data_IF_560647140496
#
_entry.id   IF_560647140496
#
_cell.length_a   1.000
_cell.length_b   1.000
_cell.length_c   1.000
_cell.angle_alpha   90.00
_cell.angle_beta   90.00
_cell.angle_gamma   90.00
#
_symmetry.space_group_name_H-M   'P 1'
#
loop_
_entity.id
_entity.type
_entity.pdbx_description
1 polymer ?
#
# COMPACT_ATOMS: atom_id res chain seq x y z
N UNK A 1 -4.36 -24.49 -20.69
CA UNK A 1 -5.74 -23.68 -19.46
C UNK A 1 -5.11 -24.55 -17.87
N UNK A 2 -3.95 -24.14 -17.60
CA UNK A 2 -3.33 -24.92 -16.72
C UNK A 2 -2.47 -23.90 -15.92
N UNK A 3 -2.19 -22.91 -15.81
CA UNK A 3 -1.62 -21.84 -15.54
C UNK A 3 -2.11 -21.17 -14.24
N UNK A 4 -3.70 -21.40 -13.83
CA UNK A 4 -4.11 -20.41 -12.58
C UNK A 4 -4.55 -21.71 -11.47
N UNK A 5 -3.90 -22.79 -11.63
CA UNK A 5 -4.20 -24.14 -10.53
C UNK A 5 -2.48 -24.06 -10.05
N UNK A 6 -1.49 -23.78 -10.88
CA UNK A 6 0.23 -23.69 -10.56
C UNK A 6 0.39 -22.41 -9.84
N UNK A 7 -0.37 -21.61 -9.87
CA UNK A 7 -0.12 -19.92 -9.56
C UNK A 7 -0.82 -20.12 -8.02
N UNK A 8 -2.19 -20.54 -7.94
CA UNK A 8 -3.09 -20.80 -6.65
C UNK A 8 -1.80 -22.00 -5.27
N UNK A 9 -1.72 -22.19 -6.08
CA UNK A 9 -0.44 -23.11 -5.18
C UNK A 9 0.73 -23.28 -4.94
N UNK A 10 1.10 -22.12 -5.66
CA UNK A 10 2.77 -21.33 -5.37
C UNK A 10 2.46 -20.56 -4.27
N UNK A 11 1.40 -20.01 -4.13
CA UNK A 11 0.63 -18.73 -2.87
C UNK A 11 0.27 -19.34 -1.50
N UNK A 12 -0.26 -20.85 -1.76
CA UNK A 12 -0.85 -21.49 -0.93
C UNK A 12 0.00 -21.96 0.12
N UNK A 13 2.08 -22.42 -0.49
CA UNK A 13 3.00 -22.73 -0.25
C UNK A 13 3.44 -21.46 0.73
N UNK A 14 3.72 -20.19 0.15
CA UNK A 14 4.09 -19.23 0.44
C UNK A 14 3.57 -18.82 1.96
N UNK A 15 2.25 -18.67 2.21
CA UNK A 15 1.62 -18.40 3.60
C UNK A 15 2.40 -19.02 4.86
N UNK A 16 2.11 -20.62 4.20
CA UNK A 16 1.66 -21.65 5.58
C UNK A 16 3.88 -21.55 5.83
N UNK A 17 4.68 -20.99 4.48
CA UNK A 17 6.39 -20.67 4.70
C UNK A 17 6.46 -19.51 5.55
N UNK A 18 5.93 -18.59 5.20
CA UNK A 18 5.80 -17.20 5.93
C UNK A 18 5.63 -17.78 7.74
N UNK A 19 4.35 -18.00 8.40
CA UNK A 19 4.13 -18.67 9.52
C UNK A 19 5.30 -19.91 10.05
N UNK A 20 5.75 -20.69 9.18
CA UNK A 20 7.02 -21.47 9.71
C UNK A 20 7.94 -21.03 9.85
N UNK A 21 8.29 -19.82 9.14
CA UNK A 21 9.86 -19.46 8.86
C UNK A 21 9.77 -17.94 9.91
N UNK A 22 8.55 -17.48 10.45
CA UNK A 22 8.06 -16.41 11.40
C UNK A 22 8.48 -17.21 12.98
N UNK A 23 7.72 -18.06 12.78
CA UNK A 23 7.72 -18.91 14.68
C UNK A 23 9.21 -19.56 14.40
N UNK A 24 10.27 -20.39 13.96
CA UNK A 24 11.03 -20.47 13.92
C UNK A 24 12.34 -19.73 13.78
N UNK A 25 12.46 -18.28 13.43
CA UNK A 25 13.05 -17.27 13.54
C UNK A 25 14.87 -17.65 12.69
N UNK A 26 14.87 -18.88 12.35
CA UNK A 26 16.34 -19.25 12.14
C UNK A 26 16.59 -19.20 10.05
N UNK A 27 15.40 -19.21 9.64
CA UNK A 27 15.19 -18.90 8.17
C UNK A 27 14.93 -17.66 7.59
N UNK A 28 16.15 -16.64 7.99
CA UNK A 28 15.82 -15.38 7.59
C UNK A 28 15.47 -14.95 6.47
N UNK A 29 16.67 -15.73 5.27
CA UNK A 29 16.90 -15.28 4.06
C UNK A 29 15.66 -15.55 3.38
N UNK A 30 14.91 -17.10 3.95
CA UNK A 30 13.41 -17.78 3.20
C UNK A 30 12.46 -16.77 3.39
N UNK A 31 12.22 -16.27 4.68
CA UNK A 31 11.77 -15.69 5.10
C UNK A 31 11.18 -14.00 4.31
N UNK A 32 12.85 -13.44 3.75
CA UNK A 32 12.51 -12.28 3.31
C UNK A 32 12.28 -12.79 1.76
N UNK A 33 13.14 -13.91 1.69
CA UNK A 33 12.01 -14.43 -0.12
C UNK A 33 10.73 -14.24 0.00
N UNK A 34 10.02 -14.79 0.86
CA UNK A 34 8.49 -14.63 1.39
C UNK A 34 8.06 -13.22 1.02
N UNK A 35 8.60 -12.82 1.76
CA UNK A 35 7.99 -11.41 2.11
C UNK A 35 8.58 -10.50 0.83
N UNK A 36 9.23 -10.47 0.02
CA UNK A 36 9.63 -9.72 -1.05
C UNK A 36 8.56 -10.04 -2.07
N UNK A 37 8.49 -11.52 -2.46
CA UNK A 37 7.46 -12.27 -3.89
C UNK A 37 6.20 -11.90 -3.37
N UNK A 38 5.64 -12.01 -2.09
CA UNK A 38 4.72 -11.10 -1.45
C UNK A 38 4.14 -9.60 -1.72
N UNK A 39 5.09 -8.87 -1.61
CA UNK A 39 5.05 -7.01 -1.99
C UNK A 39 5.19 -7.23 -3.21
N UNK A 40 5.97 -7.83 -4.43
CA UNK A 40 5.52 -7.67 -5.69
C UNK A 40 4.24 -8.34 -6.04
N UNK A 41 3.57 -9.39 -5.84
CA UNK A 41 2.20 -9.22 -6.12
C UNK A 41 1.00 -9.09 -5.48
N UNK A 42 0.80 -8.23 -4.68
CA UNK A 42 0.37 -7.99 -3.32
C UNK A 42 -1.46 -8.22 -3.50
N UNK A 43 -2.00 -8.20 -4.83
CA UNK A 43 -2.96 -8.42 -5.09
C UNK A 43 -3.52 -10.09 -4.74
N UNK A 44 -2.94 -10.98 -5.26
CA UNK A 44 -3.57 -11.88 -4.24
C UNK A 44 -2.99 -12.47 -3.52
N UNK A 45 -2.14 -11.43 -2.58
CA UNK A 45 -2.24 -11.86 -1.03
C UNK A 45 -3.01 -10.85 -0.57
N UNK A 46 -3.84 -9.75 -0.75
CA UNK A 46 -4.76 -9.02 -0.31
C UNK A 46 -6.19 -9.50 -0.71
N UNK A 47 -6.56 -10.53 -1.56
CA UNK A 47 -7.27 -11.28 -1.97
C UNK A 47 -7.54 -12.57 -1.60
N UNK A 48 -6.55 -12.88 -0.54
CA UNK A 48 -6.71 -14.30 0.14
C UNK A 48 -7.36 -14.18 1.48
N UNK A 49 -8.22 -14.99 1.71
CA UNK A 49 -8.96 -14.95 3.39
C UNK A 49 -7.87 -15.82 4.07
N UNK A 50 -7.24 -16.33 3.43
CA UNK A 50 -5.58 -16.94 4.17
C UNK A 50 -4.96 -16.03 5.36
N UNK A 51 -4.41 -14.78 4.47
CA UNK A 51 -3.06 -13.68 4.62
C UNK A 51 -4.50 -12.76 5.59
N UNK A 52 -5.74 -13.03 5.38
CA UNK A 52 -5.94 -12.21 6.70
C UNK A 52 -6.18 -12.75 8.18
N UNK A 53 -6.17 -14.34 7.82
CA UNK A 53 -5.92 -15.37 8.81
C UNK A 53 -4.68 -15.78 9.14
N UNK A 54 -3.15 -14.85 8.71
CA UNK A 54 -2.15 -15.04 9.45
C UNK A 54 -2.02 -14.45 10.70
N UNK A 55 -0.78 -14.68 11.47
CA UNK A 55 -0.58 -13.87 12.95
C UNK A 55 -0.80 -12.42 13.06
N UNK A 56 -1.12 -11.93 13.74
CA UNK A 56 -1.14 -10.33 13.44
C UNK A 56 -0.16 -9.39 13.46
N UNK A 57 1.34 -10.37 13.97
CA UNK A 57 2.35 -9.52 14.00
C UNK A 57 2.87 -9.77 12.51
N UNK A 58 2.68 -10.83 11.82
CA UNK A 58 3.16 -10.87 10.41
C UNK A 58 2.32 -10.21 9.22
N UNK A 59 0.78 -9.79 9.84
CA UNK A 59 0.23 -8.78 9.19
C UNK A 59 0.51 -7.28 9.19
N UNK A 60 0.69 -7.29 10.70
CA UNK A 60 1.74 -5.79 10.73
C UNK A 60 3.04 -5.25 10.00
N UNK A 61 3.87 -6.21 10.02
CA UNK A 61 4.90 -6.42 9.22
C UNK A 61 5.11 -6.51 7.93
N UNK A 62 3.54 -6.93 6.98
CA UNK A 62 3.91 -6.73 5.70
C UNK A 62 3.03 -5.56 5.41
N UNK A 63 1.90 -5.02 6.49
CA UNK A 63 1.14 -4.02 6.16
C UNK A 63 1.66 -2.80 6.35
N UNK A 64 3.07 -2.36 6.94
CA UNK A 64 3.26 -1.44 7.22
C UNK A 64 4.89 -1.20 6.31
N UNK A 65 4.96 -2.41 4.99
CA UNK A 65 6.09 -1.98 4.61
C UNK A 65 5.47 -0.80 2.98
N UNK A 66 6.67 -0.35 2.74
CA UNK A 66 6.35 0.65 1.78
C UNK A 66 7.02 0.62 0.50
N UNK A 67 7.44 -0.91 0.40
CA UNK A 67 7.77 -1.81 -1.02
C UNK A 67 6.91 -2.76 -1.66
N UNK A 68 5.37 -2.75 -0.48
CA UNK A 68 4.07 -3.30 -1.53
C UNK A 68 4.00 -1.94 -2.59
N UNK A 69 3.61 -3.28 -3.52
CA UNK A 69 3.80 -2.85 -5.04
C UNK A 69 1.97 -3.23 -5.41
N UNK A 70 1.20 -2.05 -4.47
CA UNK A 70 -0.17 -1.41 -5.06
C UNK A 70 -0.48 -0.23 -6.07
N UNK A 71 -1.26 -0.48 -6.81
CA UNK A 71 -1.98 1.14 -7.37
C UNK A 71 -2.25 2.12 -6.52
N UNK A 72 -3.03 1.62 -5.43
CA UNK A 72 -3.90 2.77 -4.86
C UNK A 72 -4.43 2.01 -3.81
N UNK A 73 -3.57 2.99 -2.14
CA UNK A 73 -4.26 2.46 -0.87
C UNK A 73 -5.42 2.18 -0.79
N UNK A 74 -6.11 2.48 -1.28
CA UNK A 74 -7.78 2.13 -0.92
C UNK A 74 -8.15 0.10 -1.97
N UNK A 75 -7.11 -0.21 -2.43
CA UNK A 75 -7.15 -1.61 -2.41
C UNK A 75 -6.92 -2.56 -1.01
N UNK A 76 -5.84 -1.87 -0.13
CA UNK A 76 -5.63 -2.73 1.04
C UNK A 76 -7.49 -2.35 2.18
N UNK A 77 -7.98 -1.65 1.51
CA UNK A 77 -9.07 -1.01 2.53
C UNK A 77 -10.03 -2.23 1.92
N UNK A 78 -10.11 -2.22 0.62
CA UNK A 78 -11.20 -2.97 -0.17
C UNK A 78 -11.06 -4.26 -0.01
N UNK A 79 -9.78 -4.96 -0.11
CA UNK A 79 -9.95 -6.37 0.08
C UNK A 79 -9.94 -6.96 1.57
N UNK A 80 -10.56 -6.30 2.79
CA UNK A 80 -10.62 -6.66 3.84
C UNK A 80 -11.80 -7.16 3.50
N UNK A 81 -12.19 -8.62 4.21
CA UNK A 81 -12.91 -9.40 4.18
C UNK A 81 -14.19 -9.05 4.77
N UNK A 82 -13.97 -8.69 5.70
CA UNK A 82 -15.09 -7.93 6.38
C UNK A 82 -15.78 -6.75 5.42
N UNK A 83 -15.30 -6.31 4.35
CA UNK A 83 -15.97 -5.01 3.77
C UNK A 83 -17.56 -5.44 3.03
N UNK A 84 -17.25 -7.09 2.43
CA UNK A 84 -18.01 -7.68 1.52
C UNK A 84 -19.40 -7.78 2.40
N UNK A 85 -19.26 -7.35 3.97
CA UNK A 85 -20.55 -7.84 4.96
C UNK A 85 -21.58 -6.56 4.00
N UNK A 86 -22.64 -6.62 4.69
CA UNK A 86 -23.81 -5.64 4.90
C UNK A 86 -24.15 -5.24 5.54
N UNK A 87 -23.12 -4.07 6.21
CA UNK A 87 -23.29 -3.21 7.69
C UNK A 87 -24.55 -2.54 7.96
N UNK A 88 -25.53 -2.50 7.11
CA UNK A 88 -27.17 -2.19 7.66
C UNK A 88 -27.67 -3.47 8.48
N UNK A 89 -26.89 -4.35 8.60
CA UNK A 89 -27.51 -5.77 8.97
C UNK A 89 -26.74 -5.73 10.38
N UNK A 90 -25.54 -4.99 10.54
CA UNK A 90 -24.57 -5.59 11.97
C UNK A 90 -25.90 -5.28 12.86
N UNK A 91 -25.86 -5.71 14.21
CA UNK A 91 -26.46 -6.22 15.27
C UNK A 91 -25.21 -5.60 16.09
N UNK A 92 -25.51 -5.28 17.36
CA UNK A 92 -24.81 -4.19 18.30
C UNK A 92 -23.28 -5.37 19.11
N UNK A 93 -23.64 -6.65 18.56
CA UNK A 93 -22.54 -7.48 19.05
C UNK A 93 -21.59 -7.85 17.99
N UNK A 94 -22.02 -7.66 16.67
CA UNK A 94 -21.08 -7.27 15.13
C UNK A 94 -20.74 -6.27 15.38
N UNK A 95 -21.24 -4.79 15.18
CA UNK A 95 -20.37 -3.82 15.66
C UNK A 95 -19.21 -4.01 16.64
N UNK A 96 -18.95 -4.73 17.92
CA UNK A 96 -18.13 -4.43 18.66
C UNK A 96 -17.16 -5.70 18.48
N UNK A 97 -17.33 -6.58 17.24
CA UNK A 97 -16.30 -7.62 17.28
C UNK A 97 -15.80 -6.67 16.17
N UNK A 98 -15.96 -6.14 15.05
CA UNK A 98 -15.64 -5.15 14.13
C UNK A 98 -15.10 -4.11 14.34
N UNK A 99 -15.28 -3.80 15.57
CA UNK A 99 -14.70 -2.71 15.68
C UNK A 99 -13.16 -2.92 16.61
N UNK A 100 -12.77 -3.85 16.81
CA UNK A 100 -12.02 -4.19 17.91
C UNK A 100 -10.79 -5.41 16.42
N UNK A 101 -11.80 -5.75 15.57
CA UNK A 101 -11.10 -6.21 14.23
C UNK A 101 -10.26 -4.66 13.89
N UNK A 102 -11.14 -4.06 13.18
CA UNK A 102 -10.12 -2.47 12.50
C UNK A 102 -9.95 -1.84 13.15
N UNK A 103 -9.95 -2.05 14.36
CA UNK A 103 -9.09 -0.96 15.33
C UNK A 103 -7.76 -1.26 15.35
N UNK A 104 -7.28 -2.43 14.84
CA UNK A 104 -5.65 -2.89 13.90
C UNK A 104 -5.36 -2.53 13.04
N UNK A 105 -6.61 -2.41 12.24
CA UNK A 105 -6.13 -2.31 10.67
C UNK A 105 -6.29 -0.49 10.32
N UNK A 106 -7.28 -0.20 11.09
CA UNK A 106 -7.18 1.92 10.91
C UNK A 106 -5.53 2.14 10.79
N UNK A 107 -4.72 2.18 11.94
CA UNK A 107 -3.66 3.12 12.15
C UNK A 107 -2.68 2.58 10.84
N UNK A 108 -2.82 1.64 10.28
CA UNK A 108 -1.84 0.88 9.45
C UNK A 108 -2.25 1.39 7.57
N UNK A 109 -3.23 1.78 7.28
CA UNK A 109 -4.26 2.42 6.19
C UNK A 109 -3.31 3.86 5.98
N UNK A 110 -2.71 4.15 5.10
CA UNK A 110 -2.67 5.53 4.57
C UNK A 110 -3.39 6.25 4.07
N UNK A 111 -4.27 6.80 4.98
CA UNK A 111 -5.67 7.20 3.94
C UNK A 111 -5.29 8.97 3.57
N UNK A 112 -4.58 9.01 3.89
CA UNK A 112 -4.30 10.99 3.15
C UNK A 112 -3.22 10.46 2.08
N UNK A 113 -3.28 9.22 1.08
CA UNK A 113 -2.81 8.63 0.17
C UNK A 113 -3.81 7.83 -0.94
N UNK A 114 -5.02 7.87 0.01
CA UNK A 114 -6.48 7.79 -0.84
C UNK A 114 -7.21 9.06 -1.24
N UNK A 115 -7.69 8.97 -2.47
CA UNK A 115 -8.47 10.07 -2.80
C UNK A 115 -9.49 10.45 -2.11
N UNK A 116 -10.54 11.62 -2.34
CA UNK A 116 -11.02 12.20 -0.91
C UNK A 116 -12.76 11.82 -1.63
N UNK A 117 -13.22 10.94 -2.95
CA UNK A 117 -13.47 10.42 -3.52
C UNK A 117 -14.07 9.18 -3.18
N UNK A 118 -12.87 8.45 -3.06
CA UNK A 118 -12.98 7.15 -2.88
C UNK A 118 -13.02 6.96 -0.94
N UNK A 119 -12.57 7.78 -0.39
CA UNK A 119 -12.45 7.74 1.33
C UNK A 119 -14.03 8.41 1.48
N UNK A 120 -14.23 9.37 0.74
CA UNK A 120 -16.00 9.13 1.32
C UNK A 120 -16.70 8.68 0.72
N UNK A 121 -17.03 8.08 -0.26
CA UNK A 121 -17.89 6.60 -0.95
C UNK A 121 -17.71 5.01 -0.57
N UNK A 122 -16.15 5.27 -0.13
CA UNK A 122 -15.60 3.39 0.22
C UNK A 122 -15.24 3.28 1.71
N UNK A 123 -15.04 4.10 2.17
CA UNK A 123 -14.83 4.29 3.56
C UNK A 123 -15.56 5.25 4.50
N UNK A 124 -15.62 6.41 4.03
CA UNK A 124 -16.49 7.11 5.34
C UNK A 124 -17.94 6.95 5.44
N UNK A 125 -19.11 6.83 4.05
CA UNK A 125 -20.25 6.39 4.42
C UNK A 125 -20.87 5.11 5.07
N UNK A 126 -19.61 3.99 4.19
CA UNK A 126 -20.40 2.53 5.06
C UNK A 126 -19.45 2.43 6.38
N UNK A 127 -18.55 3.15 7.00
CA UNK A 127 -17.56 2.74 8.41
C UNK A 127 -17.83 4.21 9.46
N UNK A 128 -18.13 4.92 9.16
CA UNK A 128 -18.06 6.42 9.69
C UNK A 128 -17.88 6.32 11.70
N UNK A 129 -19.01 5.48 12.24
CA UNK A 129 -19.10 4.51 13.51
C UNK A 129 -18.05 3.82 14.15
N UNK A 130 -16.88 3.58 13.21
CA UNK A 130 -16.01 2.74 13.64
C UNK A 130 -14.66 3.68 12.97
N UNK A 131 -14.61 4.38 12.89
CA UNK A 131 -13.77 5.42 12.56
C UNK A 131 -13.60 5.99 13.50
N UNK A 132 -12.41 6.71 14.19
CA UNK A 132 -11.73 7.66 15.17
C UNK A 132 -12.18 8.98 14.62
N UNK A 133 -13.06 9.72 14.89
CA UNK A 133 -13.54 11.29 14.62
C UNK A 133 -12.43 11.84 14.29
N UNK A 134 -11.27 11.83 15.23
CA UNK A 134 -10.40 13.26 15.03
C UNK A 134 -9.50 12.47 13.65
N UNK A 135 -9.22 11.21 13.18
CA UNK A 135 -8.79 10.85 11.47
C UNK A 135 -9.96 10.90 11.27
N UNK A 136 -11.05 11.19 10.87
CA UNK A 136 -11.89 11.32 9.71
C UNK A 136 -11.66 13.18 10.16
N UNK A 137 -11.61 13.87 10.78
CA UNK A 137 -11.46 15.49 11.11
C UNK A 137 -10.02 15.85 10.09
N UNK A 138 -9.07 15.16 10.45
CA UNK A 138 -8.06 15.29 9.71
C UNK A 138 -7.63 15.19 8.56
N UNK A 139 -8.59 13.79 7.66
CA UNK A 139 -8.45 13.61 6.21
C UNK A 139 -9.56 14.55 5.70
N UNK A 140 -10.41 15.12 5.97
CA UNK A 140 -11.58 15.59 5.63
C UNK A 140 -10.48 17.47 5.47
N UNK A 141 -9.83 17.66 6.62
CA UNK A 141 -9.30 18.78 6.46
C UNK A 141 -7.79 18.93 5.59
N UNK A 142 -7.38 17.76 5.19
CA UNK A 142 -6.39 17.06 4.48
C UNK A 142 -6.76 17.55 3.22
N UNK A 143 -7.79 17.40 2.76
CA UNK A 143 -8.45 16.98 1.50
C UNK A 143 -8.97 18.76 0.98
N UNK A 144 -9.02 19.68 2.12
CA UNK A 144 -9.94 20.65 1.94
C UNK A 144 -8.97 22.05 1.87
N UNK A 145 -7.61 21.65 2.85
CA UNK A 145 -6.61 22.67 2.63
C UNK A 145 -5.36 22.16 2.43
N UNK A 146 -4.64 23.24 1.44
CA UNK A 146 -3.32 22.85 0.97
C UNK A 146 -2.24 22.04 1.93
N UNK A 147 -1.71 21.26 1.59
CA UNK A 147 -0.83 20.43 1.90
C UNK A 147 0.20 20.84 2.57
N UNK A 148 0.47 22.01 2.30
CA UNK A 148 1.61 22.28 2.85
C UNK A 148 1.54 23.25 3.78
N UNK A 149 0.07 23.57 4.17
CA UNK A 149 -0.66 24.26 5.83
C UNK A 149 -0.59 22.60 7.03
N UNK A 150 -0.60 21.96 6.70
CA UNK A 150 -0.63 20.84 7.79
C UNK A 150 0.20 20.01 8.12
N UNK A 151 1.10 20.05 9.66
CA UNK A 151 1.54 19.59 9.72
C UNK A 151 1.73 18.29 10.79
N UNK A 152 1.16 17.19 9.58
CA UNK A 152 0.78 16.25 9.97
C UNK A 152 1.87 15.02 9.31
N UNK A 153 2.59 14.51 10.32
CA UNK A 153 3.55 13.00 10.12
C UNK A 153 3.03 12.18 8.95
N UNK A 154 2.76 12.03 7.85
CA UNK A 154 2.41 11.45 7.08
C UNK A 154 3.37 10.23 6.29
N UNK A 155 2.67 8.96 6.55
CA UNK A 155 3.85 8.06 5.67
C UNK A 155 3.34 8.10 3.76
N UNK A 156 4.52 8.30 3.48
CA UNK A 156 4.61 7.89 1.74
C UNK A 156 3.66 6.91 1.40
N UNK A 157 3.13 7.10 0.12
CA UNK A 157 2.37 6.19 -0.14
C UNK A 157 3.05 4.92 -0.94
N UNK A 158 2.17 3.51 -0.51
CA UNK A 158 2.92 2.77 -1.28
C UNK A 158 2.94 2.66 -2.71
N UNK A 159 4.08 2.55 -3.20
CA UNK A 159 4.48 2.62 -4.72
C UNK A 159 5.39 1.35 -4.99
N UNK A 160 5.14 0.33 -6.08
CA UNK A 160 5.58 -0.50 -6.58
C UNK A 160 7.39 0.20 -6.80
N UNK A 161 8.40 -0.65 -6.26
CA UNK A 161 9.76 -0.70 -6.45
C UNK A 161 10.25 -0.44 -7.81
N UNK A 162 9.59 -1.14 -9.33
CA UNK A 162 9.56 -0.43 -10.04
C UNK A 162 9.29 0.85 -10.52
N UNK A 163 8.53 1.67 -9.98
CA UNK A 163 8.29 3.33 -10.20
C UNK A 163 9.84 4.15 -10.45
N UNK A 164 10.52 3.41 -9.58
CA UNK A 164 12.03 4.13 -9.07
C UNK A 164 12.83 3.36 -9.54
N UNK A 165 13.73 3.86 -10.92
CA UNK A 165 14.64 3.15 -11.20
C UNK A 165 15.95 4.22 -10.59
N UNK A 166 16.86 3.49 -9.79
CA UNK A 166 18.47 4.50 -9.02
C UNK A 166 18.70 5.83 -10.04
N UNK A 167 18.30 5.31 -11.24
CA UNK A 167 18.39 6.53 -12.44
C UNK A 167 17.44 7.48 -12.66
N UNK A 168 16.05 6.81 -12.45
CA UNK A 168 14.52 7.46 -12.95
C UNK A 168 13.76 7.65 -12.07
N UNK A 169 14.35 9.05 -11.58
CA UNK A 169 12.88 9.65 -10.06
C UNK A 169 12.12 9.67 -10.72
N UNK A 170 11.29 10.45 -9.74
CA UNK A 170 9.60 10.90 -9.76
C UNK A 170 9.66 12.40 -10.94
N UNK A 171 10.95 13.31 -10.48
CA UNK A 171 11.19 14.36 -11.50
C UNK A 171 11.56 14.17 -13.14
N UNK A 172 12.16 12.54 -13.02
CA UNK A 172 12.21 12.59 -14.69
C UNK A 172 10.91 12.12 -15.27
N UNK A 173 9.74 11.34 -14.70
CA UNK A 173 8.72 10.68 -14.77
C UNK A 173 7.64 12.09 -15.42
N UNK A 174 7.73 12.93 -14.75
CA UNK A 174 7.57 14.40 -15.93
C UNK A 174 7.97 14.60 -16.74
N UNK A 175 9.21 14.61 -17.07
CA UNK A 175 9.96 14.86 -18.27
C UNK A 175 9.54 13.86 -19.36
N UNK A 176 9.26 12.62 -18.94
CA UNK A 176 9.28 11.37 -19.82
C UNK A 176 7.21 11.88 -20.16
N UNK A 177 6.49 12.25 -19.35
CA UNK A 177 5.17 12.47 -19.73
C UNK A 177 5.01 13.34 -20.81
N UNK A 178 5.71 14.58 -20.38
CA UNK A 178 6.14 15.45 -21.26
C UNK A 178 6.48 15.57 -22.25
N UNK A 179 7.25 14.49 -23.09
CA UNK A 179 8.09 14.31 -24.23
C UNK A 179 6.93 13.03 -25.00
N UNK A 180 6.08 12.47 -24.25
CA UNK A 180 5.01 11.55 -24.81
C UNK A 180 3.76 12.41 -25.52
N UNK A 181 3.05 13.12 -24.59
CA UNK A 181 2.56 14.22 -24.66
C UNK A 181 2.89 15.45 -25.83
N UNK A 182 4.07 15.21 -26.22
CA UNK A 182 4.37 16.60 -27.51
C UNK A 182 4.10 17.72 -27.18
N UNK A 183 4.75 18.07 -26.16
CA UNK A 183 4.17 19.27 -25.24
C UNK A 183 5.26 20.08 -25.67
N UNK A 184 5.62 20.49 -26.96
CA UNK A 184 7.08 21.30 -27.11
C UNK A 184 7.16 22.41 -26.41
N UNK A 185 8.63 22.15 -26.25
CA UNK A 185 9.42 23.08 -25.18
C UNK A 185 9.25 24.40 -25.12
N UNK A 186 9.60 25.50 -23.99
CA UNK A 186 10.45 26.82 -24.30
C UNK A 186 11.23 26.83 -23.02
N UNK A 187 12.64 26.91 -22.95
CA UNK A 187 13.81 26.91 -22.36
C UNK A 187 14.18 27.00 -21.03
N UNK A 188 14.93 25.62 -20.68
CA UNK A 188 16.24 26.32 -20.09
C UNK A 188 17.57 26.05 -20.35
N UNK A 189 18.83 26.65 -21.11
CA UNK A 189 19.79 26.45 -20.67
C UNK A 189 20.49 25.89 -19.32
N UNK A 190 20.90 25.06 -19.07
CA UNK A 190 21.71 24.58 -17.89
C UNK A 190 22.33 23.37 -18.51
N UNK A 191 23.52 24.40 -18.11
CA UNK A 191 24.99 23.39 -19.04
C UNK A 191 25.20 22.50 -17.39
N UNK A 192 24.68 21.06 -17.77
CA UNK A 192 25.18 20.04 -17.13
C UNK A 192 26.94 19.85 -17.26
N UNK A 193 27.74 20.40 -16.72
CA UNK A 193 29.15 19.71 -16.73
C UNK A 193 29.23 18.90 -16.10
N UNK A 194 29.45 17.52 -17.05
CA UNK A 194 29.98 16.45 -16.66
C UNK A 194 31.22 16.22 -16.27
N UNK A 195 31.30 16.26 -14.97
CA UNK A 195 33.18 15.88 -14.51
C UNK A 195 33.27 14.86 -14.58
N UNK A 196 33.98 14.49 -15.89
CA UNK A 196 34.42 12.78 -16.01
C UNK A 196 35.86 12.77 -16.01
N UNK A 197 36.34 12.83 -14.55
CA UNK A 197 37.74 12.60 -13.98
C UNK A 197 37.97 11.04 -14.18
N UNK A 198 38.02 10.89 -15.14
CA UNK A 198 39.20 9.83 -15.96
C UNK A 198 40.72 10.19 -15.17
N UNK A 199 41.16 8.90 -13.93
CA UNK A 199 42.56 8.86 -13.84
C UNK A 199 43.31 7.70 -14.04
N UNK A 200 43.59 7.72 -15.74
CA UNK A 200 44.90 7.14 -16.29
C UNK A 200 46.06 6.80 -15.45
N UNK A 201 46.55 5.83 -14.91
CA UNK A 201 47.43 5.61 -14.83
C UNK A 201 47.68 3.95 -15.11
#
# INVERSE_FOLDING_TARGET
MYCGSFYYQKYYQTFKLLELTYRKKFFIKLWDYCIQESCNNPDYLLKSTKFLNLNPAILDIILNRDDISINNEITIWKNHPIIEQDINKWNKNDFTVMERRLGRFIPINRYYSISSEDFLLKIYYPFKELLPNDLINNIFKYHIVSKNKLNINMQPPRYPKFVYSTIIKSQHLNLFSRLIDKKENLYYNHKLTLNVTGSSK
#
